data_IF_490398778501
#
_entry.id   IF_490398778501
#
_cell.length_a   1.000
_cell.length_b   1.000
_cell.length_c   1.000
_cell.angle_alpha   90.00
_cell.angle_beta   90.00
_cell.angle_gamma   90.00
#
_symmetry.space_group_name_H-M   'P 1'
#
loop_
_entity.id
_entity.type
_entity.pdbx_description
1 polymer ?
#
# COMPACT_ATOMS: atom_id res chain seq x y z
N UNK A 1 -4.32 10.53 -28.09
CA UNK A 1 -5.28 10.79 -27.11
C UNK A 1 -5.91 10.08 -26.26
N UNK A 2 -5.04 9.62 -24.95
CA UNK A 2 -5.26 9.00 -23.88
C UNK A 2 -6.02 9.12 -22.65
N UNK A 3 -5.40 10.84 -22.86
CA UNK A 3 -6.23 11.56 -21.26
C UNK A 3 -7.19 11.75 -20.87
N UNK A 4 -8.18 11.75 -22.29
CA UNK A 4 -10.12 11.79 -21.78
C UNK A 4 -10.66 10.90 -21.62
N UNK A 5 -9.90 9.52 -21.66
CA UNK A 5 -10.79 8.39 -20.73
C UNK A 5 -11.21 8.29 -19.46
N UNK A 6 -11.95 7.58 -19.30
CA UNK A 6 -12.17 6.90 -17.87
C UNK A 6 -11.31 5.84 -17.33
N UNK A 7 -11.23 6.01 -16.31
CA UNK A 7 -9.83 5.74 -15.22
C UNK A 7 -10.39 3.86 -15.42
N UNK A 8 -11.54 3.47 -15.12
CA UNK A 8 -11.31 1.89 -15.62
C UNK A 8 -11.26 1.66 -17.05
N UNK A 9 -11.28 2.47 -18.14
CA UNK A 9 -10.99 2.12 -19.29
C UNK A 9 -9.60 2.17 -19.96
N UNK A 10 -8.63 3.17 -18.62
CA UNK A 10 -7.61 3.11 -18.89
C UNK A 10 -6.59 1.66 -18.56
N UNK A 11 -7.47 1.31 -17.14
CA UNK A 11 -6.88 0.05 -16.47
C UNK A 11 -7.14 -1.05 -17.15
N UNK A 12 -8.11 -1.34 -17.91
CA UNK A 12 -8.30 -2.23 -19.23
C UNK A 12 -7.52 -2.28 -20.18
N UNK A 13 -6.70 -1.22 -20.92
CA UNK A 13 -5.93 -0.78 -21.71
C UNK A 13 -4.44 -1.34 -21.48
N UNK A 14 -4.31 -0.66 -19.91
CA UNK A 14 -3.38 -0.94 -19.72
C UNK A 14 -2.67 -3.08 -19.05
N UNK A 15 -3.90 -3.13 -18.78
CA UNK A 15 -4.45 -5.02 -18.67
C UNK A 15 -4.07 -5.59 -20.12
N UNK A 16 -4.18 -4.64 -21.13
CA UNK A 16 -3.80 -5.16 -22.64
C UNK A 16 -2.21 -4.95 -22.73
N UNK A 17 -1.51 -4.55 -21.65
CA UNK A 17 -0.60 -3.72 -22.44
C UNK A 17 0.52 -2.46 -22.63
N UNK A 18 -0.94 -1.58 -22.76
CA UNK A 18 -0.66 -0.06 -22.64
C UNK A 18 -0.38 0.59 -21.80
N UNK A 19 1.30 1.22 -22.02
CA UNK A 19 1.85 1.64 -20.61
C UNK A 19 1.34 2.94 -20.35
N UNK A 20 1.00 3.72 -21.45
CA UNK A 20 0.77 4.77 -21.65
C UNK A 20 -0.67 5.02 -20.70
N UNK A 21 -1.10 4.06 -20.79
CA UNK A 21 -2.66 3.97 -20.70
C UNK A 21 -2.20 4.28 -18.86
N UNK A 22 -1.43 3.58 -18.09
CA UNK A 22 -1.06 3.40 -17.03
C UNK A 22 -0.44 4.82 -16.06
N UNK A 23 0.42 5.16 -16.80
CA UNK A 23 1.02 6.51 -16.51
C UNK A 23 -0.11 7.77 -16.42
N UNK A 24 -0.96 7.77 -16.96
CA UNK A 24 -1.90 9.03 -17.73
C UNK A 24 -3.21 8.51 -16.06
N UNK A 25 -3.25 6.86 -15.62
CA UNK A 25 -3.73 6.55 -14.35
C UNK A 25 -3.08 6.38 -12.98
N UNK A 26 -1.75 6.86 -13.02
CA UNK A 26 -1.04 6.99 -12.02
C UNK A 26 -0.51 8.58 -11.70
N UNK A 27 -0.72 9.02 -13.04
CA UNK A 27 -0.50 10.86 -12.71
C UNK A 27 -1.85 11.43 -11.98
N UNK A 28 -3.41 11.02 -12.12
CA UNK A 28 -4.35 11.68 -11.78
C UNK A 28 -4.63 11.34 -10.78
N UNK A 29 -3.96 9.31 -10.06
CA UNK A 29 -4.03 9.12 -8.47
C UNK A 29 -3.18 9.48 -7.59
N UNK A 30 -2.11 9.69 -7.72
CA UNK A 30 -0.60 9.77 -7.27
C UNK A 30 -0.92 11.08 -6.04
N UNK A 31 -1.03 11.86 -6.41
CA UNK A 31 -1.09 12.59 -5.25
C UNK A 31 -2.19 12.84 -3.98
N UNK A 32 -3.48 12.16 -4.80
CA UNK A 32 -4.42 12.08 -3.73
C UNK A 32 -4.60 10.31 -2.82
N UNK A 33 -3.65 9.45 -3.35
CA UNK A 33 -3.38 8.49 -2.76
C UNK A 33 -2.17 8.54 -1.34
N UNK A 34 -1.08 9.72 -2.12
CA UNK A 34 0.07 9.66 -1.26
C UNK A 34 -0.69 10.73 0.30
N UNK A 35 -1.67 11.71 -0.29
CA UNK A 35 -1.80 12.64 0.92
C UNK A 35 -3.10 11.35 1.57
N UNK A 36 -3.81 10.84 1.41
CA UNK A 36 -4.16 9.48 1.84
C UNK A 36 -3.76 8.78 2.80
N UNK A 37 -2.89 8.03 2.72
CA UNK A 37 -2.20 7.50 3.37
C UNK A 37 -0.95 8.07 3.78
N UNK A 38 -0.46 9.34 3.38
CA UNK A 38 0.06 10.24 5.00
C UNK A 38 -0.70 10.56 6.27
N UNK A 39 -2.54 10.91 5.53
CA UNK A 39 -3.25 11.15 7.07
C UNK A 39 -3.18 10.08 7.97
N UNK A 40 -3.65 8.51 6.80
CA UNK A 40 -3.50 7.83 7.81
C UNK A 40 -2.25 6.80 8.71
N UNK A 41 -1.35 6.89 8.34
CA UNK A 41 0.36 6.88 9.09
C UNK A 41 0.48 8.34 9.78
N UNK A 42 0.40 9.07 9.56
CA UNK A 42 0.89 10.27 10.27
C UNK A 42 2.26 10.60 10.67
N UNK A 43 3.19 10.10 9.51
CA UNK A 43 4.53 9.22 9.41
C UNK A 43 5.06 9.21 7.70
N UNK A 44 5.76 9.75 7.08
CA UNK A 44 6.60 10.01 5.57
C UNK A 44 6.64 9.31 5.42
N UNK A 45 7.78 8.45 5.73
CA UNK A 45 8.37 7.50 5.61
C UNK A 45 7.24 6.27 5.50
N UNK A 46 6.55 5.72 6.09
CA UNK A 46 5.68 4.62 6.29
C UNK A 46 4.50 5.32 5.42
N UNK A 47 4.04 6.26 4.69
CA UNK A 47 3.14 6.46 3.68
C UNK A 47 4.00 6.47 2.55
N UNK A 48 5.01 6.52 2.40
CA UNK A 48 6.06 6.41 1.09
C UNK A 48 5.67 4.87 0.61
N UNK A 49 6.45 4.10 1.81
CA UNK A 49 6.16 2.31 1.96
C UNK A 49 5.07 2.60 1.36
N UNK A 50 3.91 2.62 2.06
CA UNK A 50 2.68 1.84 1.77
C UNK A 50 1.88 2.36 0.32
N UNK A 51 2.76 3.41 0.11
CA UNK A 51 2.47 3.78 -1.43
C UNK A 51 2.76 3.16 -2.54
N UNK A 52 3.78 2.70 -2.11
CA UNK A 52 4.80 1.99 -3.27
C UNK A 52 4.19 0.63 -3.32
N UNK A 53 3.93 0.05 -2.27
CA UNK A 53 3.25 -1.06 -1.99
C UNK A 53 2.31 -1.47 -2.36
N UNK A 54 0.89 -0.15 -2.33
CA UNK A 54 -0.13 -0.06 -2.82
C UNK A 54 -0.14 0.05 -4.91
N UNK A 55 0.49 0.66 -5.45
CA UNK A 55 0.71 0.53 -6.31
C UNK A 55 1.24 -0.77 -7.30
N UNK A 56 2.79 -1.00 -6.12
CA UNK A 56 3.11 -2.61 -6.76
C UNK A 56 1.85 -3.56 -7.17
N UNK A 57 0.87 -3.95 -6.06
CA UNK A 57 -0.24 -4.34 -5.60
C UNK A 57 -1.39 -4.18 -6.94
N UNK A 58 -1.06 -3.18 -7.72
CA UNK A 58 -2.22 -2.76 -8.47
C UNK A 58 -1.54 -2.82 -9.50
N UNK A 59 -0.24 -3.10 -10.05
CA UNK A 59 0.54 -3.39 -11.21
C UNK A 59 0.00 -5.15 -11.35
N UNK A 60 0.72 -5.56 -10.01
CA UNK A 60 0.48 -7.07 -10.12
C UNK A 60 -0.88 -7.93 -10.12
N UNK A 61 -1.57 -7.17 -9.72
CA UNK A 61 -3.54 -7.21 -10.17
C UNK A 61 -4.34 -7.12 -11.65
N UNK A 62 -2.87 -6.02 -12.65
CA UNK A 62 -3.48 -5.99 -13.57
C UNK A 62 -4.02 -6.68 -14.73
N UNK A 63 -3.69 -8.32 -14.41
CA UNK A 63 -3.82 -9.21 -15.28
C UNK A 63 -5.57 -9.85 -14.70
N UNK A 64 -6.04 -9.54 -13.72
CA UNK A 64 -7.44 -10.07 -12.87
C UNK A 64 -7.88 -8.62 -13.01
N UNK A 65 -7.68 -7.78 -13.11
CA UNK A 65 -8.35 -6.52 -13.25
C UNK A 65 -9.98 -6.65 -13.62
N UNK A 66 -11.35 -6.20 -13.20
CA UNK A 66 -11.88 -6.25 -13.39
C UNK A 66 -13.37 -5.13 -13.17
N UNK A 67 -13.64 -4.41 -13.81
CA UNK A 67 -14.42 -2.96 -13.47
C UNK A 67 -15.68 -3.48 -12.75
N UNK A 68 -15.67 -3.61 -11.56
CA UNK A 68 -17.05 -3.56 -10.40
C UNK A 68 -17.13 -2.60 -10.35
N UNK A 69 -16.35 -1.44 -9.83
CA UNK A 69 -16.69 -0.03 -9.33
C UNK A 69 -15.67 0.66 -10.01
N UNK A 70 -15.88 2.16 -9.47
CA UNK A 70 -14.98 3.01 -9.74
C UNK A 70 -13.32 2.93 -9.44
N UNK A 71 -12.67 3.14 -10.72
CA UNK A 71 -11.05 2.42 -9.90
C UNK A 71 -10.25 3.26 -8.64
N UNK A 72 -10.61 4.76 -8.33
CA UNK A 72 -10.75 5.43 -7.37
C UNK A 72 -11.05 4.03 -6.23
N UNK A 73 -12.37 3.89 -5.88
CA UNK A 73 -12.55 2.88 -5.00
C UNK A 73 -11.98 1.77 -4.77
N UNK A 74 -11.19 1.48 -6.18
CA UNK A 74 -10.69 -0.09 -6.22
C UNK A 74 -9.03 0.64 -5.11
N UNK A 75 -8.50 1.37 -5.80
CA UNK A 75 -7.50 2.04 -5.54
C UNK A 75 -6.89 2.20 -3.93
N UNK A 76 -8.23 2.70 -3.45
CA UNK A 76 -8.05 3.26 -1.90
C UNK A 76 -8.41 2.17 -1.48
N UNK A 77 -8.90 1.04 -1.67
CA UNK A 77 -9.44 -0.10 -0.52
C UNK A 77 -7.88 -0.69 -0.78
N UNK A 78 -7.69 -1.33 -1.85
CA UNK A 78 -5.95 -1.91 -1.66
C UNK A 78 -5.36 -0.83 -0.80
N UNK A 79 -5.01 0.59 -1.05
CA UNK A 79 -4.19 0.86 -0.26
C UNK A 79 -4.47 1.25 1.28
N UNK A 80 -5.82 1.10 1.89
CA UNK A 80 -6.26 0.78 2.83
C UNK A 80 -5.99 -0.46 3.74
N UNK A 81 -6.36 -1.40 3.01
CA UNK A 81 -5.53 -3.12 3.09
C UNK A 81 -4.04 -3.09 3.38
N UNK A 82 -3.19 -2.08 2.81
CA UNK A 82 -1.94 -1.99 2.79
C UNK A 82 -1.53 -1.56 4.27
N UNK A 83 -2.49 -0.56 4.47
CA UNK A 83 -2.08 0.38 5.64
C UNK A 83 -2.63 -0.63 7.07
N UNK A 84 -3.98 -1.62 7.21
CA UNK A 84 -4.20 -2.33 7.91
C UNK A 84 -3.02 -3.73 7.99
N UNK A 85 -2.63 -3.95 7.16
CA UNK A 85 -1.53 -4.97 7.25
C UNK A 85 -0.30 -4.71 7.79
N UNK A 86 0.40 -3.33 7.52
CA UNK A 86 1.16 -2.54 8.51
C UNK A 86 0.55 -2.77 9.64
N UNK A 87 -0.76 -1.79 10.37
CA UNK A 87 -0.86 -1.81 11.49
C UNK A 87 -0.60 -3.45 12.20
N UNK A 88 -1.11 -4.40 11.99
CA UNK A 88 -0.80 -5.44 12.00
C UNK A 88 0.47 -6.27 12.26
N UNK A 89 1.35 -5.67 11.40
CA UNK A 89 2.42 -6.20 11.47
C UNK A 89 3.20 -5.47 12.37
N UNK A 90 3.12 -4.32 12.95
CA UNK A 90 3.61 -3.34 14.17
C UNK A 90 3.48 -3.99 15.45
N UNK A 91 1.90 -4.04 15.39
CA UNK A 91 1.49 -4.69 16.75
C UNK A 91 2.09 -5.35 17.25
N UNK A 92 2.35 -6.94 16.27
CA UNK A 92 3.21 -8.05 16.47
C UNK A 92 4.56 -7.75 16.80
N UNK A 93 4.96 -7.28 16.49
CA UNK A 93 6.48 -6.63 16.59
C UNK A 93 7.05 -6.11 18.14
N UNK A 94 5.87 -5.39 18.04
CA UNK A 94 5.82 -4.50 19.87
C UNK A 94 5.67 -6.05 20.73
N UNK A 95 4.48 -7.28 20.24
CA UNK A 95 4.28 -7.76 21.41
C UNK A 95 5.41 -9.24 21.42
N UNK A 96 6.34 -9.21 20.43
CA UNK A 96 7.27 -10.13 20.77
C UNK A 96 8.40 -9.62 21.29
N UNK A 97 8.85 -8.46 21.51
CA UNK A 97 9.90 -7.59 21.67
C UNK A 97 10.16 -8.00 23.86
N UNK A 98 9.26 -8.25 24.09
CA UNK A 98 8.55 -7.87 26.10
C UNK A 98 8.88 -9.44 25.92
N UNK A 99 10.53 -9.61 26.20
CA UNK A 99 11.02 -10.80 26.65
C UNK A 99 12.51 -10.22 26.96
N UNK A 100 12.09 -10.09 28.39
CA UNK A 100 13.20 -9.46 29.31
C UNK A 100 13.83 -10.41 29.63
N UNK A 101 15.59 -10.95 29.41
CA UNK A 101 16.57 -11.82 29.58
C UNK A 101 17.04 -11.59 31.17
N UNK A 102 16.60 -10.51 31.97
CA UNK A 102 17.24 -10.49 33.40
C UNK A 102 16.56 -11.12 34.35
N UNK A 103 16.51 -12.01 34.48
CA UNK A 103 16.08 -13.09 35.29
C UNK A 103 16.97 -14.19 35.62
N UNK A 104 18.07 -14.38 35.72
CA UNK A 104 19.10 -14.22 37.15
C UNK A 104 19.11 -15.66 37.56
N UNK A 105 20.52 -16.16 37.86
CA UNK A 105 20.81 -15.86 39.63
C UNK A 105 22.61 -15.58 39.42
N UNK A 106 22.43 -14.50 40.65
CA UNK A 106 23.91 -14.20 40.86
C UNK A 106 24.62 -15.47 42.07
N UNK A 107 25.79 -16.04 41.35
CA UNK A 107 26.36 -16.67 41.88
C UNK A 107 27.79 -15.92 42.69
N UNK A 108 26.92 -15.84 43.92
CA UNK A 108 28.23 -14.85 44.66
C UNK A 108 29.47 -16.39 45.00
N UNK A 109 30.26 -16.19 43.92
CA UNK A 109 31.57 -16.80 44.39
C UNK A 109 32.24 -16.16 45.71
N UNK A 110 32.40 -16.90 46.88
CA UNK A 110 33.28 -16.72 47.93
C UNK A 110 34.48 -17.52 48.22
#
# INVERSE_FOLDING_TARGET
MTDNLEDSALMLRYQGGDIAAFEVLYRRHNDSLYRYLLRLSLNHATAEDLFQEAWGKIINARQNYRPTARFSTYLFRVAHNCFIDYIRRNKRHTAEIDIDPDLSPTTDDA
#
